data_IF_228739610879
#
_entry.id   IF_228739610879
#
_cell.length_a   1.000
_cell.length_b   1.000
_cell.length_c   1.000
_cell.angle_alpha   90.00
_cell.angle_beta   90.00
_cell.angle_gamma   90.00
#
_symmetry.space_group_name_H-M   'P 1'
#
loop_
_entity.id
_entity.type
_entity.pdbx_description
1 polymer ?
#
# COMPACT_ATOMS: atom_id res chain seq x y z
N UNK A 1 -21.77 -14.64 -1.42
CA UNK A 1 -21.53 -16.14 -1.36
C UNK A 1 -20.09 -16.17 -2.07
N UNK A 2 -18.85 -16.54 -1.02
CA UNK A 2 -17.42 -16.22 -1.44
C UNK A 2 -17.36 -17.87 -2.00
N UNK A 3 -16.67 -17.68 -3.27
CA UNK A 3 -15.96 -18.71 -3.98
C UNK A 3 -15.65 -19.86 -2.93
N UNK A 4 -15.66 -21.04 -2.67
CA UNK A 4 -14.69 -21.93 -1.88
C UNK A 4 -13.32 -22.19 -2.32
N UNK A 5 -13.35 -22.34 -3.76
CA UNK A 5 -11.85 -22.77 -4.21
C UNK A 5 -11.26 -21.65 -3.91
N UNK A 6 -11.35 -20.45 -4.15
CA UNK A 6 -10.50 -19.04 -4.09
C UNK A 6 -10.71 -18.91 -2.26
N UNK A 7 -11.42 -19.04 -1.16
CA UNK A 7 -11.06 -19.30 0.01
C UNK A 7 -9.88 -20.25 0.49
N UNK A 8 -9.56 -21.47 -0.12
CA UNK A 8 -8.93 -22.27 0.08
C UNK A 8 -7.96 -22.25 -0.17
N UNK A 9 -7.50 -21.11 -1.35
CA UNK A 9 -6.15 -21.05 -1.79
C UNK A 9 -5.89 -19.90 -0.98
N UNK A 10 -6.69 -18.71 -0.77
CA UNK A 10 -6.08 -17.80 -0.14
C UNK A 10 -5.86 -18.07 1.26
N UNK A 11 -6.36 -18.75 2.10
CA UNK A 11 -5.88 -19.48 3.54
C UNK A 11 -4.68 -20.58 3.15
N UNK A 12 -4.34 -20.82 2.25
CA UNK A 12 -3.14 -21.55 1.70
C UNK A 12 -1.79 -20.73 1.31
N UNK A 13 -2.28 -19.96 0.82
CA UNK A 13 -1.43 -18.50 0.75
C UNK A 13 -1.09 -17.76 2.00
N UNK A 14 -1.74 -17.55 2.82
CA UNK A 14 -1.88 -16.99 4.43
C UNK A 14 -1.19 -17.94 5.69
N UNK A 15 -1.21 -19.09 5.36
CA UNK A 15 -0.86 -20.24 5.68
C UNK A 15 1.06 -20.45 5.28
N UNK A 16 1.12 -20.69 4.30
CA UNK A 16 2.68 -20.60 3.95
C UNK A 16 3.11 -19.25 3.76
N UNK A 17 2.93 -17.96 3.83
CA UNK A 17 3.67 -16.62 4.07
C UNK A 17 3.60 -16.88 6.20
N UNK A 18 2.45 -16.99 6.70
CA UNK A 18 2.95 -17.26 8.39
C UNK A 18 3.84 -18.39 9.00
N UNK A 19 3.56 -18.98 8.01
CA UNK A 19 4.42 -20.27 8.68
C UNK A 19 5.70 -19.88 8.30
N UNK A 20 6.17 -19.15 7.19
CA UNK A 20 7.79 -18.57 6.98
C UNK A 20 7.92 -17.75 7.88
N UNK A 21 7.33 -16.74 8.29
CA UNK A 21 7.26 -16.53 9.55
C UNK A 21 7.18 -16.38 11.11
N UNK A 22 6.95 -17.43 11.39
CA UNK A 22 6.83 -18.20 12.34
C UNK A 22 8.28 -18.34 13.42
N UNK A 23 9.20 -18.11 13.01
CA UNK A 23 10.37 -18.14 13.39
C UNK A 23 10.82 -16.36 14.25
N UNK A 24 9.73 -14.87 13.76
CA UNK A 24 10.35 -14.27 14.20
C UNK A 24 8.78 -13.26 14.77
N UNK A 25 8.96 -13.46 15.73
CA UNK A 25 7.65 -12.60 16.88
C UNK A 25 7.88 -11.37 16.60
N UNK A 26 5.92 -11.29 16.30
CA UNK A 26 5.75 -9.49 16.13
C UNK A 26 5.57 -9.06 14.49
N UNK A 27 5.59 -10.04 13.69
CA UNK A 27 5.34 -9.13 12.45
C UNK A 27 3.89 -9.74 11.94
N UNK A 28 2.79 -8.43 11.48
CA UNK A 28 1.61 -8.90 10.38
C UNK A 28 1.70 -9.25 9.37
N UNK A 29 1.06 -10.06 9.13
CA UNK A 29 0.52 -10.25 7.44
C UNK A 29 1.19 -9.43 6.56
N UNK A 30 0.60 -8.53 6.81
CA UNK A 30 0.93 -7.13 5.85
C UNK A 30 2.74 -7.26 5.54
N UNK A 31 3.27 -7.24 6.58
CA UNK A 31 4.46 -7.23 6.71
C UNK A 31 5.22 -8.52 6.63
N UNK A 32 4.58 -9.46 6.37
CA UNK A 32 5.47 -10.87 5.74
C UNK A 32 5.08 -10.60 4.57
N UNK A 33 3.93 -9.88 3.55
CA UNK A 33 3.96 -10.20 2.23
C UNK A 33 5.13 -9.21 1.72
N UNK A 34 5.73 -8.12 2.43
CA UNK A 34 6.84 -7.33 2.31
C UNK A 34 8.33 -7.79 2.15
N UNK A 35 8.29 -8.68 2.93
CA UNK A 35 9.32 -9.44 3.58
C UNK A 35 9.80 -10.42 2.63
N UNK A 36 8.63 -11.03 2.35
CA UNK A 36 8.82 -12.41 1.01
C UNK A 36 9.44 -12.09 -0.25
N UNK A 37 9.04 -10.92 -0.75
CA UNK A 37 9.65 -10.21 -1.75
C UNK A 37 10.94 -9.42 -1.53
N UNK A 38 11.75 -9.36 -0.26
CA UNK A 38 12.75 -8.49 -0.33
C UNK A 38 14.05 -8.89 -1.14
N UNK A 39 14.80 -7.67 -1.58
CA UNK A 39 15.07 -8.22 -2.66
C UNK A 39 14.94 -7.83 -4.51
N UNK A 40 13.73 -8.38 -4.58
CA UNK A 40 13.33 -9.00 -5.40
C UNK A 40 11.78 -7.55 -6.03
N UNK A 41 12.62 -6.00 -6.22
CA UNK A 41 11.39 -4.93 -6.51
C UNK A 41 10.20 -5.31 -7.36
N UNK A 42 10.88 -5.91 -8.45
CA UNK A 42 10.02 -6.26 -9.63
C UNK A 42 8.29 -7.07 -9.75
N UNK A 43 8.81 -8.33 -8.36
CA UNK A 43 7.82 -9.01 -7.60
C UNK A 43 7.20 -8.74 -6.58
N UNK A 44 7.95 -7.71 -5.90
CA UNK A 44 7.02 -6.97 -4.93
C UNK A 44 6.08 -6.10 -5.51
N UNK A 45 6.67 -5.35 -6.30
CA UNK A 45 5.57 -4.57 -7.12
C UNK A 45 4.16 -5.25 -7.26
N UNK A 46 4.64 -6.16 -8.24
CA UNK A 46 3.58 -7.37 -8.83
C UNK A 46 2.94 -7.62 -7.90
N UNK A 47 3.23 -8.15 -6.28
CA UNK A 47 2.67 -8.80 -5.53
C UNK A 47 1.61 -7.87 -5.05
N UNK A 48 2.32 -6.47 -4.51
CA UNK A 48 1.71 -5.44 -4.03
C UNK A 48 0.44 -5.07 -4.75
N UNK A 49 0.70 -4.72 -6.81
CA UNK A 49 -0.54 -4.80 -7.24
C UNK A 49 -1.66 -5.93 -7.13
N UNK A 50 -1.32 -6.76 -6.93
CA UNK A 50 -2.50 -8.28 -7.34
C UNK A 50 -3.17 -8.21 -6.00
N UNK A 51 -2.65 -8.13 -4.62
CA UNK A 51 -3.12 -7.71 -3.47
C UNK A 51 -4.32 -6.49 -3.52
N UNK A 52 -3.42 -5.35 -3.97
CA UNK A 52 -4.58 -4.64 -4.33
C UNK A 52 -5.58 -4.54 -4.83
N UNK A 53 -5.86 -5.30 -6.11
CA UNK A 53 -6.88 -5.38 -6.81
C UNK A 53 -7.44 -6.50 -6.23
N UNK A 54 -7.08 -7.61 -6.06
CA UNK A 54 -8.20 -8.92 -5.13
C UNK A 54 -9.15 -7.82 -4.13
N UNK A 55 -8.26 -6.98 -3.04
CA UNK A 55 -8.65 -6.19 -2.15
C UNK A 55 -9.99 -5.05 -2.54
N UNK A 56 -9.56 -4.80 -3.61
CA UNK A 56 -10.69 -3.87 -4.65
C UNK A 56 -11.90 -4.23 -5.02
N UNK A 57 -11.75 -5.43 -5.67
CA UNK A 57 -12.39 -6.21 -6.43
C UNK A 57 -13.37 -7.15 -5.24
N UNK A 58 -13.05 -7.30 -4.41
CA UNK A 58 -13.73 -8.14 -3.14
C UNK A 58 -15.00 -7.23 -2.43
N UNK A 59 -16.19 -7.76 -3.22
CA UNK A 59 -17.09 -7.19 -2.45
C UNK A 59 -17.65 -7.38 -1.05
N UNK A 60 -18.74 -6.43 -0.60
CA UNK A 60 -18.97 -6.61 1.01
C UNK A 60 -19.37 -7.68 1.06
N UNK A 61 -19.88 -9.05 0.41
CA UNK A 61 -20.03 -10.59 0.86
C UNK A 61 -19.08 -11.06 1.49
N UNK A 62 -17.44 -10.93 1.41
CA UNK A 62 -16.40 -11.30 1.82
C UNK A 62 -15.78 -10.95 3.05
N UNK A 63 -17.05 -10.15 4.13
CA UNK A 63 -16.60 -9.96 5.26
C UNK A 63 -15.93 -10.33 6.30
N UNK A 64 -16.71 -11.79 6.56
CA UNK A 64 -16.11 -12.90 7.03
C UNK A 64 -14.61 -13.26 7.00
N UNK A 65 -14.11 -13.12 5.50
CA UNK A 65 -12.96 -13.40 4.90
C UNK A 65 -11.70 -12.79 4.44
N UNK A 66 -12.17 -11.39 5.15
CA UNK A 66 -11.52 -10.12 4.96
C UNK A 66 -10.33 -10.88 5.87
N UNK A 67 -9.76 -11.33 6.65
CA UNK A 67 -8.64 -11.96 7.42
C UNK A 67 -8.24 -12.77 6.77
N UNK A 68 -7.95 -13.13 5.92
CA UNK A 68 -7.44 -14.10 4.68
C UNK A 68 -6.35 -13.03 3.51
N UNK A 69 -7.12 -11.55 3.65
CA UNK A 69 -6.31 -10.84 2.76
C UNK A 69 -5.53 -9.89 3.37
N UNK A 70 -4.59 -9.28 2.82
CA UNK A 70 -3.54 -8.36 3.35
C UNK A 70 -4.26 -7.29 3.32
N UNK A 71 -4.49 -6.22 4.40
CA UNK A 71 -4.81 -5.00 4.49
C UNK A 71 -4.23 -4.01 3.37
N UNK A 72 -4.61 -3.65 1.77
CA UNK A 72 -3.21 -2.95 1.40
C UNK A 72 -3.25 -1.38 1.70
N UNK A 73 -3.54 -1.12 3.13
CA UNK A 73 -3.18 0.25 3.58
C UNK A 73 -2.08 -0.30 4.47
N UNK A 74 -2.50 -0.85 5.02
CA UNK A 74 -0.91 -1.47 6.13
C UNK A 74 -0.47 -1.94 5.24
N UNK A 75 -0.08 -2.88 4.40
CA UNK A 75 0.56 -3.35 3.07
C UNK A 75 1.45 -2.13 2.54
N UNK A 76 0.88 -1.16 2.32
CA UNK A 76 1.86 0.41 1.73
C UNK A 76 2.08 1.06 2.98
N UNK A 77 1.81 0.99 3.95
CA UNK A 77 2.67 1.47 4.99
C UNK A 77 4.17 0.45 5.40
N UNK A 78 4.22 -0.63 5.70
CA UNK A 78 4.71 -1.56 5.63
C UNK A 78 5.88 -1.72 5.04
N UNK A 79 5.94 -1.32 3.84
CA UNK A 79 6.42 -0.86 2.32
C UNK A 79 6.78 0.47 2.55
N UNK A 80 6.77 1.67 2.84
CA UNK A 80 6.95 3.25 3.28
C UNK A 80 8.09 3.01 4.53
N UNK A 81 7.82 2.39 5.28
CA UNK A 81 8.60 1.97 6.72
C UNK A 81 9.81 1.25 6.19
N UNK A 82 9.62 -0.13 5.36
CA UNK A 82 10.62 -0.68 5.02
C UNK A 82 12.11 -0.12 3.72
N UNK A 83 11.20 0.96 3.47
CA UNK A 83 12.09 1.89 2.40
C UNK A 83 12.69 2.98 2.76
N UNK A 84 12.11 3.06 4.32
CA UNK A 84 12.75 4.25 4.68
C UNK A 84 12.15 5.77 4.12
N UNK A 85 10.60 5.81 3.82
CA UNK A 85 10.06 7.01 2.91
C UNK A 85 10.68 7.43 2.36
N UNK A 86 11.82 6.83 1.41
CA UNK A 86 12.44 7.27 0.27
C UNK A 86 11.51 7.27 -0.51
N UNK A 87 11.61 8.91 -1.53
CA UNK A 87 11.09 8.97 -2.22
C UNK A 87 11.68 9.03 -3.62
N UNK A 88 12.87 9.14 -3.34
CA UNK A 88 13.95 8.56 -4.52
C UNK A 88 14.02 7.27 -5.10
N UNK A 89 13.52 6.40 -4.33
CA UNK A 89 13.62 4.92 -4.29
C UNK A 89 12.67 4.49 -5.47
N UNK A 90 11.51 5.27 -4.91
CA UNK A 90 9.75 5.03 -5.93
C UNK A 90 9.88 5.89 -6.89
N UNK A 91 10.90 6.72 -7.18
CA UNK A 91 10.99 7.32 -8.50
C UNK A 91 12.07 6.40 -9.42
N UNK A 92 12.61 5.92 -8.65
CA UNK A 92 14.02 5.00 -9.40
C UNK A 92 12.99 3.97 -9.84
N UNK A 93 12.43 3.24 -9.11
CA UNK A 93 11.05 2.13 -9.50
C UNK A 93 10.41 2.54 -10.69
N UNK A 94 9.93 3.93 -10.63
CA UNK A 94 8.75 4.46 -11.51
C UNK A 94 9.32 4.77 -13.31
N UNK A 95 11.00 5.07 -12.87
CA UNK A 95 11.46 4.82 -14.21
C UNK A 95 12.21 3.86 -14.76
N UNK A 96 12.61 2.22 -13.73
CA UNK A 96 12.93 1.54 -13.99
C UNK A 96 11.86 0.34 -15.13
N UNK A 97 12.50 -0.08 -16.05
CA UNK A 97 11.89 -0.59 -17.13
C UNK A 97 10.99 -1.99 -16.83
N UNK A 98 11.71 -2.22 -15.73
CA UNK A 98 11.55 -3.92 -14.86
C UNK A 98 10.20 -3.78 -13.71
N UNK A 99 10.67 -2.40 -12.88
CA UNK A 99 9.75 -2.32 -12.59
C UNK A 99 8.06 -2.12 -13.22
N UNK A 100 6.78 -2.45 -12.29
CA UNK A 100 5.32 -2.01 -13.08
C UNK A 100 4.84 -0.89 -11.99
N UNK A 101 5.76 -0.36 -11.25
CA UNK A 101 5.24 0.76 -10.39
C UNK A 101 4.37 1.54 -10.37
N UNK A 102 4.10 2.29 -11.80
CA UNK A 102 2.80 3.17 -12.24
C UNK A 102 1.43 2.21 -12.33
N UNK A 103 1.04 0.69 -12.31
CA UNK A 103 0.59 0.30 -12.40
C UNK A 103 -0.09 0.34 -11.11
N UNK A 104 0.83 -0.15 -10.07
CA UNK A 104 0.85 0.50 -8.18
C UNK A 104 0.35 1.82 -7.96
N UNK A 105 0.88 2.77 -8.72
CA UNK A 105 0.88 3.71 -8.09
C UNK A 105 -0.22 4.73 -8.23
N UNK A 106 -0.68 5.05 -9.67
CA UNK A 106 -1.47 5.57 -10.48
C UNK A 106 -3.04 5.35 -9.72
N UNK A 107 -3.50 3.86 -9.68
CA UNK A 107 -4.99 3.99 -9.25
C UNK A 107 -4.95 3.78 -7.64
N UNK A 108 -3.25 3.35 -7.23
CA UNK A 108 -3.50 3.21 -5.51
C UNK A 108 -3.35 4.10 -4.35
N UNK A 109 -3.09 5.18 -4.35
CA UNK A 109 -3.45 5.80 -3.49
C UNK A 109 -5.00 6.37 -3.03
N UNK A 110 -5.15 6.56 -4.31
CA UNK A 110 -6.90 7.22 -3.74
C UNK A 110 -7.68 5.81 -2.80
N UNK A 111 -7.39 4.63 -3.24
CA UNK A 111 -8.21 3.61 -3.30
C UNK A 111 -7.33 3.44 -1.54
N UNK A 112 -6.35 3.49 -1.48
CA UNK A 112 -5.42 2.91 -0.16
C UNK A 112 -6.16 3.84 0.58
N UNK A 113 -6.65 4.74 0.80
CA UNK A 113 -7.18 6.10 1.37
C UNK A 113 -8.73 6.19 1.85
N UNK A 114 -9.53 5.63 0.64
CA UNK A 114 -10.81 6.14 0.39
C UNK A 114 -11.67 4.41 0.88
N UNK A 115 -10.82 3.15 0.35
CA UNK A 115 -11.02 1.56 0.32
C UNK A 115 -10.72 1.63 2.23
N UNK A 116 -10.54 2.39 2.99
CA UNK A 116 -10.49 2.30 4.50
C UNK A 116 -11.84 2.94 5.10
N UNK A 117 -12.40 2.11 5.74
CA UNK A 117 -13.15 2.89 6.89
C UNK A 117 -11.88 2.60 8.09
N UNK A 118 -11.53 3.52 8.55
CA UNK A 118 -10.23 4.00 8.88
C UNK A 118 -9.40 3.49 10.07
N UNK A 119 -10.30 2.15 10.49
CA UNK A 119 -10.15 1.22 11.55
C UNK A 119 -10.12 -0.12 11.68
N UNK A 120 -10.09 -0.80 10.21
CA UNK A 120 -9.83 -2.07 10.32
C UNK A 120 -8.34 -2.28 10.54
N UNK A 121 -7.95 -2.97 12.27
CA UNK A 121 -6.60 -3.68 12.31
C UNK A 121 -6.20 -3.85 11.46
N UNK A 122 -4.32 -4.81 10.93
CA UNK A 122 -4.18 -5.46 9.88
C UNK A 122 -4.74 -6.94 10.67
N UNK A 123 -4.26 -8.05 9.52
CA UNK A 123 -4.92 -8.90 9.40
C UNK A 123 -4.09 -9.81 10.17
N UNK A 124 -4.69 -9.66 12.05
CA UNK A 124 -3.63 -10.75 12.76
C UNK A 124 -3.71 -9.95 14.09
N UNK A 125 -3.48 -8.91 14.48
CA UNK A 125 -3.08 -8.34 15.68
C UNK A 125 -4.23 -7.49 16.37
N UNK A 126 -3.62 -6.95 17.65
CA UNK A 126 -4.30 -6.47 18.72
C UNK A 126 -4.45 -4.32 18.20
N UNK A 127 -5.09 -3.81 18.47
CA UNK A 127 -5.34 -2.23 19.17
C UNK A 127 -3.86 -1.32 19.78
N UNK A 128 -2.46 -1.92 19.02
CA UNK A 128 -1.33 -0.44 19.14
C UNK A 128 -1.14 -0.34 18.41
N UNK A 129 -1.32 -0.56 16.93
CA UNK A 129 -1.07 0.14 15.50
C UNK A 129 -2.06 1.27 15.28
N UNK A 130 -0.88 2.12 15.13
CA UNK A 130 -1.22 3.73 14.72
C UNK A 130 -0.83 4.09 13.42
N UNK A 131 -2.03 4.60 12.82
CA UNK A 131 -1.75 4.78 11.67
C UNK A 131 -0.83 6.26 11.19
N UNK A 132 0.58 5.80 10.44
CA UNK A 132 1.73 7.26 10.65
C UNK A 132 1.26 7.90 9.75
N UNK A 133 -0.05 8.68 9.94
CA UNK A 133 -0.57 9.60 8.81
C UNK A 133 0.16 10.35 8.67
N UNK A 134 0.96 11.34 8.99
CA UNK A 134 1.50 12.50 9.17
C UNK A 134 3.05 12.15 7.92
N UNK A 135 3.70 10.96 8.39
CA UNK A 135 4.64 10.47 7.78
C UNK A 135 4.36 9.87 6.40
N UNK A 136 3.19 9.59 6.06
CA UNK A 136 2.85 9.27 4.91
C UNK A 136 2.34 10.09 4.30
N UNK A 137 1.82 11.38 4.51
CA UNK A 137 1.48 12.15 4.06
C UNK A 137 2.34 13.17 3.29
N UNK A 138 3.81 13.04 4.07
CA UNK A 138 4.94 14.00 3.92
C UNK A 138 5.52 13.72 3.21
N UNK A 139 5.66 11.76 2.70
CA UNK A 139 6.48 11.29 1.59
C UNK A 139 5.74 11.51 0.57
N UNK A 140 4.36 11.71 0.69
CA UNK A 140 3.33 11.62 -0.51
C UNK A 140 3.60 13.16 -1.03
N UNK A 141 3.86 14.15 0.17
CA UNK A 141 3.97 15.64 -0.45
C UNK A 141 5.88 15.74 -1.23
N UNK A 142 6.32 15.31 -0.38
CA UNK A 142 7.92 14.57 -0.92
C UNK A 142 8.25 14.61 -2.30
N UNK A 143 7.40 13.06 -2.38
CA UNK A 143 7.73 12.68 -4.10
C UNK A 143 6.38 13.45 -5.24
N UNK A 144 5.33 14.33 -4.71
CA UNK A 144 4.76 14.68 -5.61
C UNK A 144 6.01 15.79 -6.00
N UNK A 145 6.53 16.39 -5.27
CA UNK A 145 7.51 17.32 -5.95
C UNK A 145 8.64 16.96 -6.36
N UNK A 146 8.63 16.03 -6.05
CA UNK A 146 9.81 15.70 -7.03
C UNK A 146 9.89 15.02 -8.39
N UNK A 147 8.80 14.69 -8.30
CA UNK A 147 7.92 14.14 -9.70
C UNK A 147 7.63 15.70 -10.99
N UNK A 148 6.89 16.54 -9.60
CA UNK A 148 6.84 17.45 -10.97
C UNK A 148 8.46 18.62 -11.06
N UNK A 149 9.63 18.23 -10.22
CA UNK A 149 10.99 18.86 -10.61
C UNK A 149 11.02 18.06 -11.91
N UNK A 150 10.94 16.48 -11.77
CA UNK A 150 11.99 15.88 -12.45
C UNK A 150 11.21 15.92 -14.14
N UNK A 151 9.45 16.31 -13.89
CA UNK A 151 8.51 16.34 -15.40
C UNK A 151 8.97 17.26 -15.77
N UNK A 152 9.20 18.66 -14.98
CA UNK A 152 9.63 20.53 -15.27
C UNK A 152 10.86 20.55 -16.45
N UNK A 153 11.63 19.24 -16.22
CA UNK A 153 13.03 19.37 -16.16
C UNK A 153 13.23 18.05 -17.40
N UNK A 154 11.99 17.40 -18.03
CA UNK A 154 11.96 15.97 -19.13
C UNK A 154 13.01 14.93 -18.31
N UNK A 155 13.53 15.00 -17.20
CA UNK A 155 13.59 13.95 -16.28
C UNK A 155 13.36 12.40 -16.37
N UNK A 156 11.78 12.02 -16.66
CA UNK A 156 10.80 11.34 -16.83
C UNK A 156 10.60 10.95 -17.65
N UNK A 157 10.56 9.38 -18.54
CA UNK A 157 9.99 8.71 -18.99
C UNK A 157 8.91 8.50 -19.82
N UNK A 158 7.65 8.60 -19.38
CA UNK A 158 6.57 9.20 -19.43
C UNK A 158 5.91 10.26 -18.99
N UNK A 159 4.45 10.27 -18.94
CA UNK A 159 3.19 11.15 -18.79
C UNK A 159 3.29 11.49 -17.60
N UNK A 160 3.50 11.88 -16.42
CA UNK A 160 3.26 11.74 -15.24
C UNK A 160 1.71 12.22 -14.48
N UNK A 161 0.88 13.30 -15.33
CA UNK A 161 -0.13 13.66 -15.22
C UNK A 161 -1.42 13.16 -14.72
N UNK A 162 -1.58 11.80 -14.60
CA UNK A 162 -2.13 11.10 -14.12
C UNK A 162 -1.74 10.63 -12.62
N UNK A 163 -0.52 9.96 -12.35
CA UNK A 163 0.55 9.68 -11.38
C UNK A 163 -0.10 11.13 -10.21
N UNK A 164 0.48 12.26 -10.46
CA UNK A 164 0.49 13.45 -9.74
C UNK A 164 -0.90 13.77 -9.91
N UNK A 165 -1.52 13.56 -10.22
CA UNK A 165 -3.02 14.27 -9.57
C UNK A 165 -3.18 13.02 -8.77
N UNK A 166 -3.26 11.62 -8.93
CA UNK A 166 -3.60 11.06 -8.27
C UNK A 166 -2.84 10.95 -6.70
N UNK A 167 -1.78 11.65 -6.74
CA UNK A 167 -1.01 11.70 -5.51
C UNK A 167 -1.37 13.30 -5.09
N UNK A 168 -1.46 13.97 -5.59
CA UNK A 168 -2.80 15.23 -4.96
C UNK A 168 -4.00 15.52 -4.53
N UNK A 169 -5.01 14.22 -5.19
CA UNK A 169 -6.28 13.37 -4.26
C UNK A 169 -5.63 13.09 -2.65
N UNK A 170 -4.86 12.59 -2.64
CA UNK A 170 -4.37 11.53 -1.48
C UNK A 170 -4.06 12.16 -0.54
N UNK A 171 -2.51 13.56 -1.08
CA UNK A 171 -2.61 14.49 0.22
C UNK A 171 -3.45 15.49 0.63
N UNK A 172 -4.50 15.53 -0.52
CA UNK A 172 -6.08 17.15 0.02
C UNK A 172 -6.31 16.09 1.20
N UNK A 173 -6.82 14.48 0.58
CA UNK A 173 -7.62 13.55 1.61
C UNK A 173 -6.96 13.61 2.89
N UNK A 174 -5.65 13.30 3.01
CA UNK A 174 -5.11 13.07 4.26
C UNK A 174 -4.79 14.70 4.97
N UNK A 175 -5.02 15.84 4.82
CA UNK A 175 -5.06 16.58 5.13
C UNK A 175 -5.81 17.40 5.51
N UNK A 176 -6.96 16.66 4.82
CA UNK A 176 -8.53 17.10 5.43
C UNK A 176 -8.72 15.95 6.77
N UNK A 177 -8.14 15.09 6.79
CA UNK A 177 -8.77 14.58 7.90
C UNK A 177 -7.59 14.86 9.23
N UNK A 178 -6.50 15.26 8.91
CA UNK A 178 -5.67 15.89 10.30
C UNK A 178 -6.32 16.83 10.43
N UNK A 179 -7.16 17.53 9.93
CA UNK A 179 -8.18 18.92 10.18
C UNK A 179 -9.27 18.62 10.90
N UNK A 180 -9.85 17.58 10.66
CA UNK A 180 -10.89 16.83 11.66
C UNK A 180 -10.97 16.51 12.76
N UNK A 181 -9.48 15.57 12.66
CA UNK A 181 -9.14 15.34 14.10
C UNK A 181 -8.96 16.51 15.10
N UNK A 182 -8.35 17.53 14.80
CA UNK A 182 -7.75 18.68 15.50
C UNK A 182 -9.10 19.59 16.10
N UNK A 183 -10.36 19.63 14.90
CA UNK A 183 -11.42 20.13 15.63
C UNK A 183 -12.06 19.44 16.64
N UNK A 184 -11.90 18.80 17.30
CA UNK A 184 -12.75 17.29 18.43
C UNK A 184 -12.12 17.20 19.36
N UNK A 185 -11.33 17.88 19.88
CA UNK A 185 -10.45 18.38 21.48
C UNK A 185 -10.79 19.32 22.01
#
# INVERSE_FOLDING_TARGET
SSNPKLCTLLESIKAVVVRKGSSEFSKSYEEFIITLFIGQDAHLIRGLYLWLMIANKLSQSWYEEQHLIPNPHWTFCSLLERIGYSSHLIVDWLVSPETEMLLYLVPGPPILLTGTDMSLPPSGETADLVWPRRDVCHFLVRLLRCLETLHEHGNIPFNPKALLRSLEIAVHTLEMLENSSNSGS
#
